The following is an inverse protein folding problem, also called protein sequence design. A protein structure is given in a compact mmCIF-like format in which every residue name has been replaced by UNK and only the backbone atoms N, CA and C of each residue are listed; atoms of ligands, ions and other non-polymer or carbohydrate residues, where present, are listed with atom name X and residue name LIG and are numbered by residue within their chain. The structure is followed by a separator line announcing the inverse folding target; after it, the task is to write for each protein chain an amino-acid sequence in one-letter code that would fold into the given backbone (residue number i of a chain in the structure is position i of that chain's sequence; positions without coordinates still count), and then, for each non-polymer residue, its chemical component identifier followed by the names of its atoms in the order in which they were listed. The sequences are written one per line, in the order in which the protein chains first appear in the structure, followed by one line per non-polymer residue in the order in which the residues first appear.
data_IF_589516772455
#
_entry.id   IF_589516772455
#
_cell.length_a   1.000
_cell.length_b   1.000
_cell.length_c   1.000
_cell.angle_alpha   90.00
_cell.angle_beta   90.00
_cell.angle_gamma   90.00
#
_symmetry.space_group_name_H-M   'P 1'
#
loop_
_entity.id
_entity.type
_entity.pdbx_description
1 polymer ?
#
# COMPACT_ATOMS: atom_id res chain seq x y z
N UNK A 1 18.14 11.04 -14.12
CA UNK A 1 17.00 10.71 -14.38
C UNK A 1 17.10 8.86 -14.15
N UNK A 2 18.27 7.99 -14.51
CA UNK A 2 17.87 6.96 -14.38
C UNK A 2 18.83 6.17 -13.31
N UNK A 3 19.79 7.70 -13.10
CA UNK A 3 20.33 7.04 -11.50
C UNK A 3 19.39 7.76 -10.08
N UNK A 4 18.77 8.12 -10.35
CA UNK A 4 17.44 8.74 -9.38
C UNK A 4 16.34 7.37 -9.24
N UNK A 5 15.76 6.99 -10.45
CA UNK A 5 15.02 5.84 -10.37
C UNK A 5 15.60 4.69 -9.71
N UNK A 6 17.18 4.27 -10.17
CA UNK A 6 17.31 2.88 -9.18
C UNK A 6 17.68 3.05 -8.21
N UNK A 7 18.04 4.20 -7.28
CA UNK A 7 18.10 4.76 -6.02
C UNK A 7 16.72 4.57 -5.50
N UNK A 8 15.69 4.91 -5.70
CA UNK A 8 14.49 5.11 -5.11
C UNK A 8 13.70 3.84 -5.94
N UNK A 9 14.09 2.81 -6.50
CA UNK A 9 13.72 1.43 -6.76
C UNK A 9 14.55 0.40 -5.28
N UNK A 10 15.82 0.91 -5.40
CA UNK A 10 16.46 0.20 -4.04
C UNK A 10 16.01 0.61 -3.06
N UNK A 11 15.83 1.73 -2.79
CA UNK A 11 15.16 2.26 -1.15
C UNK A 11 13.43 1.64 -0.87
N UNK A 12 12.94 1.41 -2.08
CA UNK A 12 11.45 1.25 -2.09
C UNK A 12 11.86 -0.54 -1.46
N UNK A 13 12.73 -1.44 -2.14
CA UNK A 13 12.82 -2.91 -2.20
C UNK A 13 13.58 -2.73 -0.87
N UNK A 14 14.30 -2.17 -0.14
CA UNK A 14 15.07 -1.88 0.95
C UNK A 14 13.95 -2.09 2.30
N UNK A 15 12.76 -0.83 2.25
CA UNK A 15 11.78 -0.91 3.53
C UNK A 15 11.03 -2.11 3.43
N UNK A 16 10.44 -2.63 1.62
CA UNK A 16 9.55 -3.93 1.77
C UNK A 16 10.26 -4.80 2.36
N UNK A 17 11.44 -5.29 2.23
CA UNK A 17 12.11 -6.06 2.29
C UNK A 17 12.34 -5.88 4.23
N UNK A 18 12.84 -5.07 4.81
CA UNK A 18 12.42 -4.66 6.30
C UNK A 18 11.34 -4.83 6.93
N UNK A 19 10.30 -4.31 6.02
CA UNK A 19 8.66 -4.46 6.78
C UNK A 19 8.37 -5.62 6.56
N UNK A 20 9.26 -6.57 5.34
CA UNK A 20 8.61 -8.08 5.37
C UNK A 20 9.22 -8.90 6.51
N UNK A 21 10.52 -9.00 6.90
CA UNK A 21 11.01 -9.27 8.04
C UNK A 21 10.47 -8.89 9.02
N UNK A 22 9.72 -7.51 9.55
CA UNK A 22 9.54 -7.47 10.80
C UNK A 22 8.17 -8.14 11.03
N UNK A 23 7.84 -8.64 9.87
CA UNK A 23 6.16 -8.98 9.84
C UNK A 23 6.53 -10.59 10.28
N UNK A 24 7.54 -11.52 9.61
CA UNK A 24 8.01 -12.36 9.41
C UNK A 24 8.49 -13.04 11.18
N UNK A 25 9.25 -11.89 11.40
CA UNK A 25 9.56 -12.59 12.82
C UNK A 25 8.58 -11.78 13.82
N UNK A 26 7.55 -10.98 13.62
CA UNK A 26 6.36 -11.10 14.49
C UNK A 26 5.76 -12.37 14.56
N UNK A 27 5.39 -12.85 13.35
CA UNK A 27 4.64 -14.39 13.26
C UNK A 27 6.07 -15.53 14.22
N UNK A 28 7.13 -15.36 14.24
CA UNK A 28 7.82 -16.66 14.48
C UNK A 28 8.30 -16.56 15.94
N UNK A 29 7.89 -14.82 16.36
CA UNK A 29 8.14 -14.80 18.17
C UNK A 29 7.05 -14.26 18.27
N UNK A 30 6.26 -14.66 18.75
CA UNK A 30 4.78 -13.94 18.89
C UNK A 30 4.92 -13.05 20.41
N UNK A 31 5.33 -13.66 21.14
CA UNK A 31 5.96 -13.26 22.41
C UNK A 31 6.83 -11.64 22.21
N UNK A 32 7.23 -11.02 21.43
CA UNK A 32 8.45 -9.95 21.06
C UNK A 32 7.72 -9.59 19.39
N UNK A 33 6.79 -9.83 19.41
CA UNK A 33 6.02 -9.23 17.66
C UNK A 33 5.92 -7.66 17.80
N UNK A 34 6.25 -7.38 16.72
CA UNK A 34 6.71 -5.70 16.23
C UNK A 34 4.68 -5.70 16.03
N UNK A 35 4.39 -6.25 15.64
CA UNK A 35 2.63 -6.16 14.88
C UNK A 35 2.28 -7.52 14.75
N UNK A 36 1.03 -7.03 15.21
CA UNK A 36 0.13 -6.11 15.65
C UNK A 36 1.13 -5.95 17.25
N UNK A 37 1.02 -4.80 17.75
CA UNK A 37 2.18 -4.71 18.97
C UNK A 37 1.13 -5.06 20.27
N UNK A 38 1.57 -5.59 21.45
CA UNK A 38 1.12 -6.34 22.48
C UNK A 38 0.23 -4.45 23.55
N UNK A 39 1.08 -3.62 23.01
CA UNK A 39 0.44 -2.69 23.87
C UNK A 39 0.22 -1.56 22.76
N UNK A 40 -0.92 -0.80 22.37
CA UNK A 40 -0.94 0.36 21.42
C UNK A 40 -0.59 1.39 22.02
N UNK A 41 0.52 2.37 21.75
CA UNK A 41 1.01 3.61 21.78
C UNK A 41 0.65 5.02 20.95
N UNK A 42 0.65 5.93 21.13
CA UNK A 42 0.85 6.94 19.88
C UNK A 42 1.98 6.71 18.88
N UNK A 43 2.61 6.39 19.17
CA UNK A 43 3.64 6.09 18.36
C UNK A 43 3.58 4.80 17.61
N UNK A 44 2.40 4.13 18.08
CA UNK A 44 2.41 2.35 17.19
C UNK A 44 1.74 2.93 15.66
N UNK A 45 0.54 3.05 15.06
CA UNK A 45 0.35 3.97 14.05
C UNK A 45 1.45 4.46 13.15
N UNK A 46 2.62 5.15 13.06
CA UNK A 46 3.53 5.73 12.90
C UNK A 46 4.52 4.40 11.56
N UNK A 47 4.87 3.16 12.61
CA UNK A 47 5.58 2.22 12.73
C UNK A 47 4.68 1.73 10.84
N UNK A 48 3.47 1.90 10.64
CA UNK A 48 3.09 1.09 9.52
C UNK A 48 2.38 2.62 8.82
N UNK A 49 2.08 3.81 9.19
CA UNK A 49 2.27 4.78 8.38
C UNK A 49 3.74 5.54 7.14
N UNK A 50 4.33 5.31 8.14
CA UNK A 50 5.45 6.05 7.49
C UNK A 50 5.94 5.21 6.71
N UNK A 51 6.83 3.89 6.28
CA UNK A 51 7.04 2.73 5.72
C UNK A 51 6.07 3.17 4.68
N UNK A 52 4.67 2.88 4.75
CA UNK A 52 3.19 2.95 3.75
C UNK A 52 3.25 4.44 2.72
N UNK A 53 3.44 5.30 3.42
CA UNK A 53 3.46 6.83 3.00
C UNK A 53 4.79 6.78 1.89
N UNK A 54 5.82 6.28 2.67
CA UNK A 54 7.15 6.39 2.32
C UNK A 54 7.19 5.39 0.89
N UNK A 55 6.77 4.37 0.36
CA UNK A 55 6.57 3.37 -0.40
C UNK A 55 5.43 3.86 -1.46
N UNK A 56 4.16 4.89 -0.97
CA UNK A 56 3.39 5.58 -2.08
C UNK A 56 4.09 6.24 -2.75
N UNK A 57 4.61 7.03 -1.94
CA UNK A 57 5.61 8.17 -2.53
C UNK A 57 6.91 8.11 -3.63
N UNK A 58 7.00 6.77 -3.17
CA UNK A 58 8.51 6.19 -4.01
C UNK A 58 7.76 5.50 -5.59
N UNK A 59 6.72 5.32 -5.39
CA UNK A 59 5.87 4.48 -6.55
C UNK A 59 5.21 5.42 -7.31
N UNK A 60 4.65 6.79 -6.93
CA UNK A 60 4.44 7.70 -7.25
C UNK A 60 5.97 8.67 -8.43
N UNK A 61 7.19 8.78 -7.19
CA UNK A 61 7.93 9.42 -8.37
C UNK A 61 8.50 8.32 -9.09
N UNK A 62 8.63 6.72 -8.93
CA UNK A 62 9.02 6.45 -10.28
C UNK A 62 7.68 6.15 -11.39
N UNK A 63 6.57 6.49 -11.12
CA UNK A 63 5.77 6.20 -12.18
C UNK A 63 5.82 7.78 -12.57
N UNK A 64 6.01 8.93 -12.21
CA UNK A 64 6.49 9.93 -12.72
C UNK A 64 7.44 10.21 -13.86
N UNK A 65 8.97 9.18 -13.30
CA UNK A 65 10.19 9.69 -13.51
C UNK A 65 10.42 9.03 -15.17
N UNK A 66 9.21 7.48 -14.95
CA UNK A 66 9.28 6.38 -16.12
C UNK A 66 7.93 7.13 -17.17
N UNK A 67 7.56 8.14 -17.08
CA UNK A 67 5.89 8.50 -17.50
C UNK A 67 5.66 8.00 -19.08
N UNK A 68 4.74 7.16 -19.32
CA UNK A 68 4.68 7.06 -20.91
C UNK A 68 5.84 5.78 -21.73
N UNK A 69 6.98 5.86 -20.74
CA UNK A 69 7.86 5.20 -21.51
C UNK A 69 7.73 3.61 -22.29
N UNK A 70 6.58 2.86 -21.39
CA UNK A 70 5.82 1.93 -22.10
C UNK A 70 5.04 1.87 -23.33
N UNK A 71 4.76 1.20 -24.18
CA UNK A 71 3.88 1.50 -25.45
C UNK A 71 2.51 1.31 -24.90
N UNK A 72 1.97 1.29 -23.82
CA UNK A 72 0.51 0.92 -23.30
C UNK A 72 -0.75 2.11 -24.48
N UNK A 73 -1.49 1.62 -25.40
CA UNK A 73 -2.46 2.14 -25.49
C UNK A 73 -3.24 3.24 -24.24
N UNK A 74 -3.45 4.43 -25.07
CA UNK A 74 -4.25 5.86 -24.50
C UNK A 74 -5.52 5.43 -23.90
N UNK A 75 -6.34 4.35 -24.15
CA UNK A 75 -7.25 4.23 -23.76
C UNK A 75 -7.27 3.20 -22.40
N UNK A 76 -6.12 2.44 -22.74
CA UNK A 76 -5.72 1.64 -21.69
C UNK A 76 -5.33 1.97 -20.18
N UNK A 77 -4.47 3.27 -20.68
CA UNK A 77 -3.96 4.08 -19.43
C UNK A 77 -4.94 4.88 -18.74
N UNK A 78 -5.45 5.61 -19.41
CA UNK A 78 -6.69 6.66 -18.85
C UNK A 78 -7.69 6.01 -18.21
N UNK A 79 -8.33 4.72 -20.02
CA UNK A 79 -9.59 4.72 -20.15
C UNK A 79 -9.92 3.49 -18.42
N UNK A 80 -8.84 2.91 -18.15
CA UNK A 80 -8.83 1.86 -17.00
C UNK A 80 -7.72 2.02 -15.78
N UNK A 81 -6.97 3.00 -16.04
CA UNK A 81 -5.66 3.03 -14.96
C UNK A 81 -6.86 4.50 -13.93
N UNK A 82 -7.00 4.92 -15.24
CA UNK A 82 -7.70 6.12 -13.76
C UNK A 82 -9.03 5.77 -13.31
N UNK A 83 -10.56 4.96 -13.70
CA UNK A 83 -11.28 4.31 -13.09
C UNK A 83 -10.49 3.34 -12.10
N UNK A 84 -9.62 2.47 -11.85
CA UNK A 84 -8.95 1.41 -10.83
C UNK A 84 -8.64 2.19 -9.68
N UNK A 85 -7.74 3.44 -9.90
CA UNK A 85 -7.24 4.14 -9.18
C UNK A 85 -8.15 4.80 -8.24
N UNK A 86 -9.04 5.35 -9.40
CA UNK A 86 -10.16 6.20 -8.39
C UNK A 86 -11.15 4.81 -7.55
N UNK A 87 -11.64 4.25 -7.74
CA UNK A 87 -12.83 3.28 -7.24
C UNK A 87 -11.63 2.62 -6.24
N UNK A 88 -10.54 2.14 -6.51
CA UNK A 88 -9.96 1.66 -5.30
C UNK A 88 -9.47 2.66 -4.53
N UNK A 89 -9.21 3.57 -4.57
CA UNK A 89 -9.07 4.84 -3.89
C UNK A 89 -10.08 4.89 -2.47
N UNK A 90 -11.57 5.34 -3.42
CA UNK A 90 -12.78 4.77 -2.63
C UNK A 90 -12.85 4.23 -1.57
N UNK A 91 -12.28 2.87 -2.19
CA UNK A 91 -12.77 1.74 -1.14
C UNK A 91 -11.72 2.08 -0.04
N UNK A 92 -10.12 2.35 -0.59
CA UNK A 92 -9.62 2.07 0.87
C UNK A 92 -10.10 3.23 1.74
N UNK A 93 -10.52 4.70 1.48
CA UNK A 93 -11.33 5.51 2.33
C UNK A 93 -12.22 4.94 3.20
N UNK A 94 -13.11 4.22 2.60
CA UNK A 94 -14.28 3.82 2.61
C UNK A 94 -14.51 3.05 3.79
N UNK A 95 -13.29 2.09 3.58
CA UNK A 95 -12.66 1.08 4.85
C UNK A 95 -12.46 1.87 6.04
N UNK A 96 -11.25 2.46 5.70
CA UNK A 96 -10.78 3.38 6.78
C UNK A 96 -11.59 4.04 7.59
N UNK A 97 -12.59 4.73 7.22
CA UNK A 97 -13.46 5.63 7.94
C UNK A 97 -14.76 4.21 8.77
N UNK A 98 -14.93 3.38 7.79
CA UNK A 98 -15.95 2.45 8.29
C UNK A 98 -14.99 1.34 9.89
N UNK A 99 -13.82 1.32 9.55
CA UNK A 99 -12.61 0.45 10.10
C UNK A 99 -11.98 1.34 11.64
N UNK A 100 -12.18 2.60 11.62
CA UNK A 100 -11.45 3.91 12.24
C UNK A 100 -9.87 3.72 12.23
N UNK A 101 -9.86 4.62 12.14
CA UNK A 101 -7.86 5.29 11.73
C UNK A 101 -7.51 4.43 13.07
N UNK A 102 -7.74 4.29 14.16
CA UNK A 102 -6.77 3.86 15.11
C UNK A 102 -6.48 2.07 15.28
N UNK A 103 -7.63 1.57 14.65
CA UNK A 103 -7.83 0.15 14.16
C UNK A 103 -6.77 -0.11 12.89
N UNK A 104 -6.56 0.70 11.68
CA UNK A 104 -6.28 0.53 10.73
C UNK A 104 -4.70 1.00 10.88
N UNK A 105 -4.38 1.64 12.09
CA UNK A 105 -3.10 1.50 12.74
C UNK A 105 -2.65 0.73 13.94
N UNK A 106 -3.19 -0.35 13.97
CA UNK A 106 -3.04 -1.37 14.65
C UNK A 106 -3.71 -1.58 16.33
N UNK A 107 -4.96 -0.69 16.29
CA UNK A 107 -5.28 -0.98 17.88
C UNK A 107 -6.11 -2.28 17.74
N UNK A 108 -6.52 -2.63 18.73
CA UNK A 108 -7.31 -4.04 18.87
C UNK A 108 -8.80 -3.52 18.65
N UNK A 109 -9.14 -4.66 17.78
CA UNK A 109 -10.71 -4.54 17.78
C UNK A 109 -11.80 -5.26 17.19
N UNK A 110 -12.78 -5.38 16.92
CA UNK A 110 -13.72 -6.38 17.08
C UNK A 110 -13.76 -7.11 15.42
N UNK A 111 -14.12 -8.20 15.53
CA UNK A 111 -13.70 -9.15 14.04
C UNK A 111 -15.89 -8.37 13.29
N UNK A 112 -14.69 -7.81 11.89
CA UNK A 112 -15.63 -7.39 10.57
C UNK A 112 -16.14 -8.37 10.05
N UNK A 113 -17.57 -8.70 9.64
CA UNK A 113 -17.93 -9.25 8.81
C UNK A 113 -19.36 -8.74 7.37
N UNK A 114 -19.17 -7.37 7.77
CA UNK A 114 -19.94 -6.86 7.10
C UNK A 114 -19.03 -5.80 5.86
N UNK A 115 -19.58 -5.52 5.33
CA UNK A 115 -19.13 -4.35 4.05
C UNK A 115 -18.56 -5.27 2.95
N UNK A 116 -17.47 -4.93 2.75
CA UNK A 116 -16.02 -5.45 2.27
C UNK A 116 -15.69 -6.70 2.68
N UNK A 117 -15.68 -6.99 3.48
CA UNK A 117 -15.25 -7.65 4.67
C UNK A 117 -15.74 -9.36 4.52
N UNK A 118 -17.24 -9.27 3.67
CA UNK A 118 -18.08 -10.29 3.37
C UNK A 118 -17.48 -11.22 1.88
N UNK A 119 -16.52 -10.30 1.33
CA UNK A 119 -15.47 -11.01 0.41
C UNK A 119 -14.75 -11.22 0.60
N UNK A 120 -13.65 -10.28 0.99
CA UNK A 120 -12.18 -10.75 1.54
C UNK A 120 -11.74 -10.36 3.19
N UNK A 121 -10.89 -11.21 3.71
CA UNK A 121 -10.45 -10.57 4.94
C UNK A 121 -9.52 -9.64 5.21
N UNK A 122 -9.49 -9.10 4.03
CA UNK A 122 -8.22 -7.87 4.10
C UNK A 122 -8.68 -6.92 3.10
N UNK A 123 -9.68 -6.64 2.91
CA UNK A 123 -10.34 -5.40 1.66
C UNK A 123 -9.51 -4.58 1.42
N UNK A 124 -8.95 -3.92 2.41
CA UNK A 124 -8.47 -2.74 2.09
C UNK A 124 -6.78 -2.96 1.16
N UNK A 125 -6.39 -3.98 1.82
CA UNK A 125 -5.05 -4.59 0.88
C UNK A 125 -5.60 -4.90 -0.55
N UNK A 126 -6.54 -5.42 -0.68
CA UNK A 126 -6.49 -5.60 -2.07
C UNK A 126 -7.12 -4.35 -2.90
N UNK A 127 -7.81 -3.53 -2.23
CA UNK A 127 -7.59 -2.05 -2.87
C UNK A 127 -6.78 -1.27 -2.75
N UNK A 128 -5.72 -1.36 -2.06
CA UNK A 128 -4.23 -0.64 -1.63
C UNK A 128 -3.51 -2.03 -3.20
N UNK A 129 -3.26 -2.72 -3.40
CA UNK A 129 -3.13 -3.71 -4.57
C UNK A 129 -3.67 -3.09 -5.79
N UNK A 130 -4.53 -3.05 -5.89
CA UNK A 130 -5.17 -2.51 -7.54
C UNK A 130 -5.15 -1.22 -7.40
N UNK A 131 -5.42 -0.13 -6.52
CA UNK A 131 -4.44 1.39 -6.94
C UNK A 131 -2.95 1.17 -7.22
N UNK A 132 -1.98 0.40 -6.61
CA UNK A 132 -1.00 0.29 -7.24
C UNK A 132 -1.37 -0.23 -9.13
N UNK A 133 -1.92 -1.42 -9.27
CA UNK A 133 -2.18 -1.80 -10.61
C UNK A 133 -2.68 -0.86 -11.34
N UNK A 134 -3.55 0.42 -10.66
CA UNK A 134 -4.00 1.30 -11.50
C UNK A 134 -3.13 2.20 -12.47
N UNK A 135 -2.09 2.47 -10.75
CA UNK A 135 -1.30 3.51 -10.87
C UNK A 135 0.09 3.12 -12.12
N UNK A 136 0.47 1.79 -12.24
CA UNK A 136 1.04 1.08 -13.14
C UNK A 136 0.85 1.37 -14.11
N UNK A 137 -0.74 1.26 -15.01
CA UNK A 137 -1.28 1.39 -16.27
C UNK A 137 -1.53 2.70 -16.66
N UNK A 138 -1.78 3.60 -15.64
CA UNK A 138 -1.53 4.88 -15.77
C UNK A 138 -0.18 5.50 -16.11
N UNK A 139 0.62 5.55 -15.59
CA UNK A 139 2.22 6.49 -15.60
C UNK A 139 2.85 5.39 -16.66
N UNK A 140 2.40 3.80 -17.03
CA UNK A 140 3.69 3.43 -18.06
C UNK A 140 4.38 3.57 -18.15
N UNK A 141 5.72 2.94 -16.76
CA UNK A 141 6.04 2.96 -16.29
C UNK A 141 7.20 2.02 -15.87
N UNK A 142 8.51 1.21 -16.51
CA UNK A 142 8.78 -0.14 -15.79
C UNK A 142 9.04 -0.30 -14.87
N UNK A 143 9.27 0.55 -14.06
CA UNK A 143 9.12 0.44 -12.46
C UNK A 143 8.64 0.81 -11.47
N UNK A 144 7.12 0.69 -11.70
CA UNK A 144 6.15 1.02 -11.08
C UNK A 144 5.21 -0.18 -10.79
#
# INVERSE_FOLDING_TARGET
MVLLSITLLIAGLAISGITLIAIVLSIANPEKRLWPPHHYTRITPMIVWIPTFTLALILICLGILGWGTLPLPTWLRYGIGIPVIVLSNAAVWYEALQFGMAQTGGAKGTLRTTGFYRYSRNPQYVADSMMVAGWSILSAAPLT
#
